data_IF_241461398910
#
_entry.id   IF_241461398910
#
_cell.length_a   1.000
_cell.length_b   1.000
_cell.length_c   1.000
_cell.angle_alpha   90.00
_cell.angle_beta   90.00
_cell.angle_gamma   90.00
#
_symmetry.space_group_name_H-M   'P 1'
#
loop_
_entity.id
_entity.type
_entity.pdbx_description
1 polymer ?
#
# COMPACT_ATOMS: atom_id res chain seq x y z
N UNK A 1 -1.77 -5.25 -16.08
CA UNK A 1 -2.24 -4.91 -15.27
C UNK A 1 -3.63 -4.42 -14.95
N UNK A 2 -4.35 -4.94 -13.83
CA UNK A 2 -5.71 -4.59 -13.64
C UNK A 2 -6.01 -3.33 -12.87
N UNK A 3 -6.81 -2.35 -13.65
CA UNK A 3 -6.84 -0.79 -12.94
C UNK A 3 -8.09 -1.15 -11.67
N UNK A 4 -7.65 -0.19 -11.05
CA UNK A 4 -8.78 0.12 -9.57
C UNK A 4 -9.06 0.81 -9.83
N UNK A 5 -10.32 1.42 -9.71
CA UNK A 5 -11.00 3.15 -8.74
C UNK A 5 -11.10 3.01 -7.49
N UNK A 6 -10.98 3.97 -6.67
CA UNK A 6 -11.01 3.91 -5.44
C UNK A 6 -11.40 5.26 -4.95
N UNK A 7 -11.99 5.67 -3.89
CA UNK A 7 -12.54 6.55 -3.25
C UNK A 7 -11.54 6.93 -1.76
N UNK A 8 -11.10 7.87 -1.81
CA UNK A 8 -9.92 8.11 -0.43
C UNK A 8 -10.14 9.73 -0.23
N UNK A 9 -10.08 10.50 0.61
CA UNK A 9 -9.55 11.67 1.28
C UNK A 9 -8.79 12.88 0.56
N UNK A 10 -9.12 13.76 0.10
CA UNK A 10 -8.08 14.47 -0.57
C UNK A 10 -6.83 14.20 0.45
N UNK A 11 -6.98 14.89 1.57
CA UNK A 11 -5.74 15.28 2.38
C UNK A 11 -4.99 13.73 2.84
N UNK A 12 -5.52 12.29 2.40
CA UNK A 12 -4.71 10.93 2.34
C UNK A 12 -3.84 11.34 1.12
N UNK A 13 -4.43 11.60 -0.16
CA UNK A 13 -3.54 11.17 -1.65
C UNK A 13 -2.84 12.33 -1.23
N UNK A 14 -2.66 13.57 -0.68
CA UNK A 14 -1.67 14.76 -0.37
C UNK A 14 -0.71 14.33 0.50
N UNK A 15 -1.13 13.69 1.56
CA UNK A 15 0.09 12.87 2.30
C UNK A 15 0.75 11.76 1.46
N UNK A 16 0.17 10.66 0.79
CA UNK A 16 0.59 9.58 -0.07
C UNK A 16 1.41 10.23 -1.14
N UNK A 17 1.28 11.74 -1.67
CA UNK A 17 1.73 12.42 -2.56
C UNK A 17 3.24 12.71 -1.92
N UNK A 18 3.46 13.24 -1.06
CA UNK A 18 4.47 13.81 -0.34
C UNK A 18 5.77 12.95 -0.26
N UNK A 19 5.33 11.27 -0.23
CA UNK A 19 6.06 10.69 0.11
C UNK A 19 6.68 9.58 -1.33
N UNK A 20 6.31 10.05 -2.33
CA UNK A 20 6.34 9.74 -3.69
C UNK A 20 7.12 10.76 -4.57
N UNK A 21 8.04 10.23 -5.49
CA UNK A 21 8.89 10.46 -6.34
C UNK A 21 10.37 10.73 -6.49
N UNK A 22 11.22 11.21 -6.70
CA UNK A 22 12.94 10.92 -6.61
C UNK A 22 13.72 11.41 -5.55
N UNK A 23 12.55 12.19 -4.19
CA UNK A 23 13.35 11.85 -2.86
C UNK A 23 13.01 11.32 -2.08
N UNK A 24 11.38 10.63 -2.72
CA UNK A 24 10.56 9.72 -2.04
C UNK A 24 10.83 7.73 -1.72
N UNK A 25 10.07 7.41 -0.98
CA UNK A 25 10.55 6.01 -0.95
C UNK A 25 9.92 5.04 -2.05
N UNK A 26 8.90 5.76 -3.27
CA UNK A 26 7.88 5.29 -3.93
C UNK A 26 8.31 6.16 -5.29
N UNK A 27 8.15 5.19 -6.32
CA UNK A 27 8.14 5.92 -7.52
C UNK A 27 6.87 6.17 -8.35
N UNK A 28 5.91 5.92 -7.71
CA UNK A 28 4.24 6.27 -7.80
C UNK A 28 3.55 6.38 -7.19
N UNK A 29 2.40 6.48 -7.64
CA UNK A 29 1.04 6.49 -6.36
C UNK A 29 1.06 5.09 -6.22
N UNK A 30 1.17 4.56 -7.62
CA UNK A 30 0.36 3.13 -7.83
C UNK A 30 1.39 2.35 -7.18
N UNK A 31 2.85 2.47 -7.51
CA UNK A 31 4.01 1.71 -6.50
C UNK A 31 3.61 2.34 -5.52
N UNK A 32 3.64 2.97 -4.57
CA UNK A 32 2.90 3.28 -3.16
C UNK A 32 1.89 2.18 -2.66
N UNK A 33 0.52 2.30 -3.64
CA UNK A 33 -0.46 1.75 -3.32
C UNK A 33 0.08 0.15 -3.09
N UNK A 34 0.49 -0.52 -3.89
CA UNK A 34 0.50 -1.63 -4.33
C UNK A 34 1.56 -2.18 -3.05
N UNK A 35 2.60 -1.68 -2.76
CA UNK A 35 3.60 -1.75 -1.94
C UNK A 35 3.22 -1.95 -0.23
N UNK A 36 1.91 -1.08 -0.03
CA UNK A 36 1.05 -0.70 0.82
C UNK A 36 0.57 -2.12 1.28
N UNK A 37 -0.11 -2.24 0.13
CA UNK A 37 -1.31 -3.67 0.43
C UNK A 37 -0.50 -4.85 0.27
N UNK A 38 0.50 -4.95 -0.38
CA UNK A 38 1.33 -6.49 -0.07
C UNK A 38 2.19 -6.22 1.68
N UNK A 39 2.41 -5.30 2.08
CA UNK A 39 3.07 -5.21 3.38
C UNK A 39 1.80 -5.65 4.47
N UNK A 40 1.00 -5.09 4.12
CA UNK A 40 -0.88 -5.46 5.06
C UNK A 40 -1.07 -6.80 4.68
N UNK A 41 -0.82 -7.20 3.29
CA UNK A 41 -1.18 -8.93 3.84
C UNK A 41 0.31 -9.42 3.94
N UNK A 42 1.37 -9.80 4.28
CA UNK A 42 2.68 -9.98 4.35
C UNK A 42 2.26 -10.13 6.13
N UNK A 43 1.84 -8.98 6.69
CA UNK A 43 1.43 -8.98 8.26
C UNK A 43 0.21 -9.96 8.46
N UNK A 44 -0.64 -9.83 7.52
CA UNK A 44 -1.88 -10.75 7.83
C UNK A 44 -1.39 -12.34 8.25
N UNK A 45 -0.58 -12.80 6.65
CA UNK A 45 0.11 -14.03 6.51
C UNK A 45 1.13 -14.42 7.71
N UNK A 46 1.68 -13.78 8.33
CA UNK A 46 2.33 -14.04 9.29
C UNK A 46 1.90 -14.22 10.65
N UNK A 47 1.05 -13.06 10.82
CA UNK A 47 -0.44 -13.96 11.83
C UNK A 47 -0.79 -15.31 11.55
N UNK A 48 -1.91 -15.34 10.85
CA UNK A 48 -2.13 -16.58 10.19
C UNK A 48 -1.23 -17.73 10.65
N UNK A 49 0.07 -17.38 10.27
CA UNK A 49 1.34 -18.26 10.47
C UNK A 49 1.78 -18.87 11.82
N UNK A 50 1.92 -17.96 12.17
CA UNK A 50 1.95 -18.00 14.35
C UNK A 50 0.54 -18.39 14.78
N UNK A 51 -0.70 -17.94 14.22
CA UNK A 51 -1.99 -18.50 15.10
C UNK A 51 -3.15 -19.95 14.71
N UNK A 52 -1.89 -20.74 13.40
CA UNK A 52 -2.19 -21.83 12.75
C UNK A 52 -3.54 -22.27 12.33
N UNK A 53 -4.07 -20.82 11.75
CA UNK A 53 -5.74 -20.63 10.70
C UNK A 53 -4.58 -21.47 9.36
N UNK A 54 -5.08 -22.61 9.10
CA UNK A 54 -5.57 -23.49 7.68
C UNK A 54 -7.07 -23.61 7.74
#
# INVERSE_FOLDING_TARGET
>A
MPKVSVEISQGLLDDLDDHVGDEGKLVNGSDAIRTSIRKALDMLDEIDARHGAV
#
